data_IF_913746631780
#
_entry.id   IF_913746631780
#
_cell.length_a   1.000
_cell.length_b   1.000
_cell.length_c   1.000
_cell.angle_alpha   90.00
_cell.angle_beta   90.00
_cell.angle_gamma   90.00
#
_symmetry.space_group_name_H-M   'P 1'
#
loop_
_entity.id
_entity.type
_entity.pdbx_description
1 polymer ?
#
# COMPACT_ATOMS: atom_id res chain seq x y z
N UNK A 1 17.63 14.17 4.38
CA UNK A 1 17.17 13.78 5.84
C UNK A 1 18.31 13.12 6.17
N UNK A 2 18.18 12.69 7.65
CA UNK A 2 19.45 11.90 8.18
C UNK A 2 18.81 10.25 8.11
N UNK A 3 19.29 9.27 8.08
CA UNK A 3 18.07 7.84 7.76
C UNK A 3 17.61 7.67 9.50
N UNK A 4 16.48 7.04 9.25
CA UNK A 4 15.54 7.04 10.66
C UNK A 4 16.13 5.86 11.57
N UNK A 5 16.07 5.90 12.75
CA UNK A 5 16.58 4.41 13.40
C UNK A 5 15.18 3.68 12.78
N UNK A 6 15.87 2.34 12.99
CA UNK A 6 14.58 1.41 12.97
C UNK A 6 13.31 1.42 13.56
N UNK A 7 13.50 1.87 14.79
CA UNK A 7 11.86 2.20 15.68
C UNK A 7 11.46 3.13 14.61
N UNK A 8 11.71 4.22 14.34
CA UNK A 8 11.09 5.33 13.54
C UNK A 8 10.50 4.91 12.68
N UNK A 9 11.18 3.82 11.82
CA UNK A 9 11.20 3.66 10.39
C UNK A 9 9.47 2.73 10.29
N UNK A 10 9.53 1.68 11.91
CA UNK A 10 9.14 0.97 11.38
C UNK A 10 7.38 1.56 12.55
N UNK A 11 7.44 2.55 13.28
CA UNK A 11 6.25 3.33 13.73
C UNK A 11 5.86 4.17 12.29
N UNK A 12 6.52 5.02 11.48
CA UNK A 12 6.07 5.33 10.24
C UNK A 12 5.25 4.29 9.25
N UNK A 13 5.81 3.14 9.38
CA UNK A 13 5.41 2.11 8.49
C UNK A 13 4.35 1.53 8.99
N UNK A 14 4.30 1.33 10.01
CA UNK A 14 2.45 0.76 10.69
C UNK A 14 1.85 1.94 10.66
N UNK A 15 1.92 3.05 11.03
CA UNK A 15 0.92 4.24 10.56
C UNK A 15 0.46 4.66 9.21
N UNK A 16 1.42 4.16 8.10
CA UNK A 16 1.22 4.46 6.72
C UNK A 16 0.19 3.00 6.42
N UNK A 17 0.79 2.23 6.87
CA UNK A 17 -0.24 0.63 6.49
C UNK A 17 -1.66 1.00 7.48
N UNK A 18 -1.61 1.49 8.72
CA UNK A 18 -2.83 1.64 9.45
C UNK A 18 -3.75 2.83 8.23
N UNK A 19 -3.67 3.67 7.56
CA UNK A 19 -3.97 4.62 6.69
C UNK A 19 -4.30 3.94 5.20
N UNK A 20 -3.45 3.06 4.47
CA UNK A 20 -4.11 2.23 3.68
C UNK A 20 -5.12 1.64 3.91
N UNK A 21 -5.05 0.76 4.62
CA UNK A 21 -6.39 0.01 5.20
C UNK A 21 -7.58 0.50 5.31
N UNK A 22 -7.47 2.11 6.02
CA UNK A 22 -9.02 2.75 5.92
C UNK A 22 -9.50 3.43 4.52
N UNK A 23 -8.45 3.67 3.75
CA UNK A 23 -8.22 3.94 2.65
C UNK A 23 -9.16 3.40 1.65
N UNK A 24 -8.59 1.50 1.50
CA UNK A 24 -9.09 1.09 1.11
C UNK A 24 -10.60 0.13 1.17
N UNK A 25 -11.02 0.32 2.53
CA UNK A 25 -11.87 0.09 3.50
C UNK A 25 -13.20 0.75 2.78
N UNK A 26 -12.78 2.58 2.75
CA UNK A 26 -13.98 3.24 2.54
C UNK A 26 -13.79 3.53 0.83
N UNK A 27 -12.52 3.00 0.38
CA UNK A 27 -12.92 3.32 -1.31
C UNK A 27 -14.07 1.93 -1.76
N UNK A 28 -13.36 1.06 -1.18
CA UNK A 28 -14.74 -0.66 -1.57
C UNK A 28 -15.92 -0.29 -1.03
N UNK A 29 -16.24 0.17 0.31
CA UNK A 29 -17.44 0.72 0.51
C UNK A 29 -18.50 1.42 -0.11
N UNK A 30 -17.60 2.46 -0.96
CA UNK A 30 -18.54 3.74 -1.84
C UNK A 30 -18.09 2.76 -3.40
N UNK A 31 -17.65 1.90 -3.83
CA UNK A 31 -17.80 1.37 -5.05
C UNK A 31 -18.86 -0.01 -4.71
N UNK A 32 -19.07 -0.72 -3.47
CA UNK A 32 -19.75 -1.38 -3.40
C UNK A 32 -18.75 -2.51 -4.42
N UNK A 33 -17.55 -2.62 -3.68
CA UNK A 33 -16.51 -4.19 -4.37
C UNK A 33 -16.28 -4.38 -2.89
N UNK A 34 -16.06 -6.03 -3.33
CA UNK A 34 -15.81 -7.06 -1.83
C UNK A 34 -13.70 -6.93 -2.00
N UNK A 35 -13.50 -6.56 -1.19
CA UNK A 35 -12.20 -6.73 -0.33
C UNK A 35 -11.69 -6.99 0.70
N UNK A 36 -11.45 -8.17 0.91
CA UNK A 36 -10.98 -8.69 2.09
C UNK A 36 -9.85 -8.13 2.44
N UNK A 37 -9.70 -7.41 3.85
CA UNK A 37 -8.41 -6.94 4.28
C UNK A 37 -7.44 -7.48 5.38
N UNK A 38 -6.44 -8.74 5.72
CA UNK A 38 -5.95 -9.07 6.36
C UNK A 38 -4.85 -8.48 6.82
N UNK A 39 -4.25 -8.72 8.42
CA UNK A 39 -3.24 -7.78 8.83
C UNK A 39 -2.57 -8.65 9.76
N UNK A 40 -1.39 -8.77 9.52
CA UNK A 40 -0.02 -9.92 10.35
C UNK A 40 1.01 -9.25 10.20
N UNK A 41 1.58 -8.53 11.61
CA UNK A 41 2.76 -7.50 11.70
C UNK A 41 2.68 -6.10 10.66
N UNK A 42 3.46 -6.40 10.38
CA UNK A 42 3.91 -5.40 8.88
C UNK A 42 3.60 -5.97 7.62
N UNK A 43 3.14 -6.83 7.77
CA UNK A 43 1.75 -7.31 6.29
C UNK A 43 1.11 -6.85 6.41
N UNK A 44 0.33 -6.47 4.89
CA UNK A 44 -1.37 -6.00 4.93
C UNK A 44 -1.91 -6.99 3.91
N UNK A 45 -2.49 -7.88 3.62
CA UNK A 45 -2.93 -8.45 2.49
C UNK A 45 -4.41 -8.09 1.74
N UNK A 46 -4.82 -7.66 0.87
CA UNK A 46 -5.96 -7.48 0.21
C UNK A 46 -6.05 -8.40 -0.95
N UNK A 47 -7.36 -9.37 -0.25
CA UNK A 47 -7.85 -10.22 -1.36
C UNK A 47 -8.98 -9.92 -2.04
N UNK A 48 -9.27 -9.98 -3.56
CA UNK A 48 -10.07 -9.83 -4.08
C UNK A 48 -11.52 -10.73 -4.84
N UNK A 49 -12.36 -10.42 -4.93
CA UNK A 49 -13.73 -11.52 -5.29
C UNK A 49 -12.90 -12.44 -6.23
N UNK A 50 -12.32 -11.98 -7.05
CA UNK A 50 -11.62 -13.03 -8.27
C UNK A 50 -10.38 -13.75 -7.83
N UNK A 51 -10.25 -13.98 -6.64
CA UNK A 51 -9.16 -14.47 -6.15
C UNK A 51 -7.63 -13.95 -6.26
N UNK A 52 -7.10 -12.93 -6.72
CA UNK A 52 -6.04 -11.89 -6.57
C UNK A 52 -5.92 -11.45 -5.40
N UNK A 53 -4.68 -11.13 -5.36
CA UNK A 53 -4.19 -10.48 -3.80
C UNK A 53 -3.24 -9.50 -4.30
N UNK A 54 -3.02 -8.49 -3.24
CA UNK A 54 -2.19 -7.26 -3.31
C UNK A 54 -1.43 -7.27 -1.93
N UNK A 55 -0.50 -7.54 -1.86
CA UNK A 55 0.63 -7.85 -0.32
C UNK A 55 1.16 -6.50 -0.18
N UNK A 56 1.15 -5.50 0.70
CA UNK A 56 2.10 -4.70 1.25
C UNK A 56 2.86 -4.62 2.58
N UNK A 57 4.00 -5.04 2.57
CA UNK A 57 5.02 -4.79 3.55
C UNK A 57 5.79 -3.93 4.01
N UNK A 58 6.37 -3.48 5.28
CA UNK A 58 7.12 -2.60 5.29
C UNK A 58 8.68 -3.70 5.15
N UNK A 59 9.27 -2.94 4.86
CA UNK A 59 11.15 -3.51 4.51
C UNK A 59 12.49 -2.54 5.45
N UNK A 60 12.79 -2.49 7.28
CA UNK A 60 13.55 -1.84 7.48
C UNK A 60 14.91 -1.57 7.44
N UNK A 61 15.59 -2.85 6.63
CA UNK A 61 16.79 -2.23 6.42
C UNK A 61 17.12 -1.22 5.45
N UNK A 62 15.74 -1.41 4.61
CA UNK A 62 15.78 -0.37 2.95
C UNK A 62 14.93 0.76 3.74
N UNK A 63 13.93 0.72 4.53
CA UNK A 63 13.50 1.99 4.82
C UNK A 63 11.91 2.69 3.71
N UNK A 64 11.70 1.08 3.10
CA UNK A 64 10.85 1.25 2.15
C UNK A 64 9.27 0.12 2.43
N UNK A 65 8.49 0.49 1.97
CA UNK A 65 7.15 0.32 1.98
C UNK A 65 7.29 -0.69 -0.16
N UNK A 66 7.11 -1.94 0.66
CA UNK A 66 6.79 -3.03 -0.57
C UNK A 66 5.62 -3.17 -1.02
N UNK A 67 5.21 -2.89 -2.22
CA UNK A 67 3.61 -3.72 -2.77
C UNK A 67 4.05 -4.77 -3.76
N UNK A 68 3.54 -5.83 -3.48
CA UNK A 68 3.40 -6.68 -4.78
C UNK A 68 2.02 -6.97 -5.52
N UNK A 69 1.76 -6.84 -6.46
CA UNK A 69 0.09 -6.38 -7.13
C UNK A 69 0.13 -7.38 -8.46
N UNK A 70 -0.88 -7.55 -9.50
CA UNK A 70 -0.77 -8.23 -10.42
C UNK A 70 0.06 -7.50 -11.69
N UNK A 71 0.27 -6.16 -11.65
CA UNK A 71 1.13 -5.29 -12.43
C UNK A 71 2.35 -5.70 -12.50
N UNK A 72 2.65 -6.33 -11.18
CA UNK A 72 4.18 -6.39 -10.25
C UNK A 72 4.71 -6.02 -9.08
N UNK A 73 6.13 -6.08 -8.45
CA UNK A 73 6.38 -5.52 -7.76
C UNK A 73 7.22 -3.88 -7.56
N UNK A 74 6.59 -3.45 -6.50
CA UNK A 74 7.38 -2.02 -6.27
C UNK A 74 7.59 -1.63 -4.99
N UNK A 75 8.36 -0.96 -5.22
CA UNK A 75 8.89 -0.19 -3.72
C UNK A 75 8.72 0.75 -3.68
N UNK A 76 8.49 1.44 -2.10
CA UNK A 76 8.46 2.80 -2.17
C UNK A 76 9.48 3.20 -1.13
N UNK A 77 9.57 4.53 -0.99
CA UNK A 77 10.62 5.33 0.44
C UNK A 77 9.63 6.37 0.60
N UNK A 78 9.96 7.16 1.56
CA UNK A 78 9.33 8.14 2.34
C UNK A 78 10.38 9.34 1.80
N UNK A 79 10.10 10.24 1.30
CA UNK A 79 10.56 11.59 0.85
C UNK A 79 10.41 12.65 1.78
N UNK A 80 10.13 12.41 3.39
CA UNK A 80 9.53 13.52 4.10
C UNK A 80 8.36 13.47 4.31
N UNK A 81 7.33 13.30 3.62
CA UNK A 81 5.66 13.76 3.66
C UNK A 81 5.34 12.45 2.92
N UNK A 82 5.65 11.72 1.61
CA UNK A 82 4.63 10.55 0.74
C UNK A 82 5.65 9.81 0.47
N UNK A 83 5.12 8.65 0.14
CA UNK A 83 5.87 7.52 -0.22
C UNK A 83 5.92 7.24 -1.42
N UNK A 84 6.87 7.10 -2.38
CA UNK A 84 7.45 7.83 -4.10
C UNK A 84 8.35 6.36 -3.85
N UNK A 85 8.10 6.06 -5.16
CA UNK A 85 8.27 4.80 -5.96
C UNK A 85 9.48 5.16 -6.53
N UNK A 86 10.78 4.18 -6.22
CA UNK A 86 12.46 4.13 -5.90
C UNK A 86 13.18 3.97 -7.60
N UNK A 87 11.86 3.20 -8.69
CA UNK A 87 12.09 3.78 -9.87
C UNK A 87 11.55 4.53 -11.00
N UNK A 88 10.45 4.77 -10.87
CA UNK A 88 9.73 5.63 -11.61
C UNK A 88 9.50 6.67 -10.96
N UNK A 89 9.27 7.56 -9.92
CA UNK A 89 8.94 8.25 -8.94
C UNK A 89 7.44 8.53 -8.38
N UNK A 90 7.02 7.87 -9.06
CA UNK A 90 5.31 7.82 -8.50
C UNK A 90 5.05 7.86 -7.07
N UNK A 91 3.83 8.45 -6.99
CA UNK A 91 3.02 8.16 -5.79
C UNK A 91 2.51 7.25 -5.34
N UNK A 92 2.61 6.32 -3.93
CA UNK A 92 2.28 5.37 -3.54
C UNK A 92 0.16 5.16 -3.59
N UNK A 93 -0.26 6.42 -3.17
CA UNK A 93 -1.56 6.54 -3.65
C UNK A 93 -1.98 5.89 -4.96
N UNK A 94 -1.48 7.12 -5.67
CA UNK A 94 -1.75 7.33 -6.81
C UNK A 94 -1.36 5.90 -7.95
N UNK A 95 -0.68 5.06 -7.43
CA UNK A 95 0.04 4.05 -7.91
C UNK A 95 -1.38 2.75 -7.15
N UNK A 96 -1.67 2.30 -6.02
CA UNK A 96 -2.10 2.04 -5.34
C UNK A 96 -4.07 1.89 -5.46
N UNK A 97 -4.19 3.12 -6.35
CA UNK A 97 -5.39 3.48 -6.78
C UNK A 97 -5.42 2.48 -8.31
N UNK A 98 -4.44 2.47 -8.76
CA UNK A 98 -4.64 2.07 -10.18
C UNK A 98 -4.57 0.36 -9.77
N UNK A 99 -3.86 -0.22 -9.22
CA UNK A 99 -3.44 -1.57 -8.57
C UNK A 99 -4.96 -2.21 -7.98
N UNK A 100 -5.54 -1.66 -7.06
CA UNK A 100 -6.69 -2.07 -6.53
C UNK A 100 -8.33 -1.79 -7.74
N UNK A 101 -7.77 -0.72 -8.26
CA UNK A 101 -8.60 -0.32 -9.12
C UNK A 101 -8.77 -1.62 -10.16
N UNK A 102 -7.89 -2.09 -11.11
CA UNK A 102 -7.46 -3.05 -12.12
C UNK A 102 -7.91 -4.84 -11.29
N UNK A 103 -7.81 -4.57 -10.16
CA UNK A 103 -7.86 -5.95 -9.02
C UNK A 103 -9.07 -6.13 -8.81
N UNK A 104 -9.90 -5.06 -8.88
CA UNK A 104 -11.26 -5.52 -8.21
C UNK A 104 -12.35 -4.88 -9.07
N UNK A 105 -11.50 -4.74 -10.58
CA UNK A 105 -12.70 -4.59 -11.97
C UNK A 105 -13.63 -3.20 -11.89
N UNK A 106 -13.45 -2.04 -10.72
CA UNK A 106 -14.41 -1.16 -10.36
C UNK A 106 -13.31 -0.18 -10.61
N UNK A 107 -13.58 0.87 -10.51
CA UNK A 107 -12.70 2.35 -9.95
C UNK A 107 -12.49 2.94 -8.70
N UNK A 108 -11.65 2.56 -8.31
CA UNK A 108 -11.63 2.70 -6.70
C UNK A 108 -10.27 3.67 -6.61
N UNK A 109 -10.43 5.11 -6.10
CA UNK A 109 -9.71 6.30 -5.83
C UNK A 109 -9.84 6.22 -4.40
N UNK A 110 -7.72 5.82 -3.76
CA UNK A 110 -7.52 6.02 -3.00
C UNK A 110 -6.99 7.51 -2.32
N UNK A 111 -6.68 8.37 -1.46
CA UNK A 111 -6.85 9.51 -1.32
C UNK A 111 -5.57 10.10 -2.35
#
# INVERSE_FOLDING_TARGET
MPPLSESEFLALATQELDRIEAAVEAAADAADADIEISRTGNVMELEFENGTKIIINSQAPMQELWVAARAGGFHFRRDGERWIDTRNGGELYAALSGYVSEQAGAALRLG
#
